data_IF_376606312417
#
_entry.id   IF_376606312417
#
_cell.length_a   1.000
_cell.length_b   1.000
_cell.length_c   1.000
_cell.angle_alpha   90.00
_cell.angle_beta   90.00
_cell.angle_gamma   90.00
#
_symmetry.space_group_name_H-M   'P 1'
#
loop_
_entity.id
_entity.type
_entity.pdbx_description
1 polymer ?
#
# COMPACT_ATOMS: atom_id res chain seq x y z
N UNK A 1 -11.56 8.14 13.63
CA UNK A 1 -11.06 7.30 14.10
C UNK A 1 -11.05 6.39 14.94
N UNK A 2 -12.08 6.56 16.08
CA UNK A 2 -12.57 5.47 17.28
C UNK A 2 -13.33 4.66 16.35
N UNK A 3 -14.22 5.13 15.19
CA UNK A 3 -14.95 4.18 14.28
C UNK A 3 -13.90 2.93 13.76
N UNK A 4 -13.04 3.85 13.16
CA UNK A 4 -12.14 2.43 12.09
C UNK A 4 -11.22 1.84 13.42
N UNK A 5 -11.41 2.17 14.41
CA UNK A 5 -10.51 1.23 15.58
C UNK A 5 -10.88 0.43 15.90
N UNK A 6 -12.62 0.21 16.20
CA UNK A 6 -13.66 -0.48 16.40
C UNK A 6 -14.15 -1.32 15.32
N UNK A 7 -14.00 -0.87 13.96
CA UNK A 7 -13.95 -1.92 13.00
C UNK A 7 -12.67 -3.10 12.60
N UNK A 8 -11.62 -2.46 13.18
CA UNK A 8 -10.60 -3.75 13.05
C UNK A 8 -10.55 -4.85 14.20
N UNK A 9 -11.73 -4.63 14.72
CA UNK A 9 -12.30 -5.89 16.24
C UNK A 9 -11.20 -5.01 17.24
N UNK A 10 -10.74 -4.24 17.54
CA UNK A 10 -10.29 -3.54 18.93
C UNK A 10 -11.26 -3.22 19.62
N UNK A 11 -10.57 -3.47 21.04
CA UNK A 11 -11.47 -3.13 22.16
C UNK A 11 -11.87 -1.72 22.18
N UNK A 12 -13.13 -0.60 22.22
CA UNK A 12 -13.56 0.56 22.29
C UNK A 12 -12.91 1.31 23.04
N UNK A 13 -13.01 0.52 24.63
CA UNK A 13 -12.54 1.06 25.89
C UNK A 13 -11.04 1.70 25.62
N UNK A 14 -10.22 0.86 25.43
CA UNK A 14 -8.68 0.65 24.85
C UNK A 14 -8.06 1.98 24.09
N UNK A 15 -9.18 2.45 23.02
CA UNK A 15 -9.06 3.68 22.49
C UNK A 15 -8.41 4.98 22.87
N UNK A 16 -9.37 5.22 24.07
CA UNK A 16 -9.08 6.13 25.01
C UNK A 16 -7.59 6.28 25.95
N UNK A 17 -7.11 5.22 26.21
CA UNK A 17 -5.73 4.97 26.98
C UNK A 17 -4.43 4.73 26.30
N UNK A 18 -4.19 4.91 24.85
CA UNK A 18 -3.63 4.84 23.94
C UNK A 18 -3.19 6.06 23.49
N UNK A 19 -1.83 5.95 23.15
CA UNK A 19 -1.07 7.45 22.48
C UNK A 19 -1.14 7.06 20.90
N UNK A 20 -0.57 8.10 20.26
CA UNK A 20 -1.21 8.01 18.79
C UNK A 20 -0.49 6.84 18.07
N UNK A 21 1.01 6.84 18.31
CA UNK A 21 1.91 6.20 18.07
C UNK A 21 1.50 4.56 18.32
N UNK A 22 0.74 4.43 19.29
CA UNK A 22 0.58 2.95 19.70
C UNK A 22 -0.91 2.77 18.54
N UNK A 23 -1.84 3.80 18.13
CA UNK A 23 -2.80 3.34 17.81
C UNK A 23 -2.27 3.22 16.03
N UNK A 24 -1.23 3.78 15.54
CA UNK A 24 -0.78 3.54 14.58
C UNK A 24 -0.44 1.99 14.20
N UNK A 25 0.73 1.41 15.40
CA UNK A 25 1.27 0.15 15.79
C UNK A 25 -0.36 -0.72 15.75
N UNK A 26 -1.18 -0.59 16.34
CA UNK A 26 -2.33 -0.75 16.79
C UNK A 26 -3.30 -1.50 15.64
N UNK A 27 -2.56 -0.41 14.36
CA UNK A 27 -4.31 -0.79 13.69
C UNK A 27 -3.60 -1.40 12.19
N UNK A 28 -1.92 -1.37 12.21
CA UNK A 28 -1.23 -2.08 11.03
C UNK A 28 -1.18 -3.13 11.83
N UNK A 29 -1.12 -3.55 12.77
CA UNK A 29 -1.33 -4.81 13.53
C UNK A 29 -2.88 -5.57 12.79
N UNK A 30 -3.66 -5.15 12.96
CA UNK A 30 -4.65 -5.17 13.23
C UNK A 30 -5.09 -5.90 11.34
N UNK A 31 -4.82 -4.92 10.61
CA UNK A 31 -4.67 -4.59 9.12
C UNK A 31 -4.08 -5.72 8.48
N UNK A 32 -2.63 -6.32 9.25
CA UNK A 32 -2.18 -7.19 8.77
C UNK A 32 -2.64 -8.80 9.26
N UNK A 33 -3.03 -8.89 10.21
CA UNK A 33 -3.57 -9.99 10.49
C UNK A 33 -5.28 -10.00 9.51
N UNK A 34 -6.03 -8.83 8.79
CA UNK A 34 -6.83 -9.22 7.82
C UNK A 34 -6.68 -10.01 6.66
N UNK A 35 -5.83 -9.49 6.43
CA UNK A 35 -4.87 -9.84 5.04
C UNK A 35 -4.85 -10.74 5.24
N UNK A 36 -3.79 -11.74 5.95
CA UNK A 36 -3.43 -12.70 6.27
C UNK A 36 -4.29 -13.88 6.26
N UNK A 37 -5.72 -13.64 6.87
CA UNK A 37 -7.06 -14.62 7.19
C UNK A 37 -7.93 -14.19 5.95
N UNK A 38 -7.19 -13.38 4.68
CA UNK A 38 -8.36 -13.18 3.55
C UNK A 38 -7.40 -13.68 2.76
N UNK A 39 -6.58 -13.92 2.72
CA UNK A 39 -5.33 -15.11 1.96
C UNK A 39 -5.50 -16.03 1.77
N UNK A 40 -5.45 -16.29 3.66
CA UNK A 40 -5.46 -18.47 3.59
C UNK A 40 -7.11 -18.74 3.04
N UNK A 41 -8.06 -17.31 3.04
CA UNK A 41 -9.45 -18.30 2.45
C UNK A 41 -9.31 -18.49 1.14
N UNK A 42 -9.12 -17.07 0.22
CA UNK A 42 -8.45 -16.91 -1.05
C UNK A 42 -7.88 -18.36 -1.20
N UNK A 43 -6.47 -18.91 -0.38
CA UNK A 43 -5.91 -19.88 -0.90
C UNK A 43 -6.38 -21.58 -0.80
N UNK A 44 -7.50 -21.59 0.47
CA UNK A 44 -8.70 -22.72 0.41
C UNK A 44 -9.06 -22.61 -1.12
N UNK A 45 -9.87 -21.87 -1.10
CA UNK A 45 -11.05 -21.92 -1.91
C UNK A 45 -10.64 -21.90 -3.53
N UNK A 46 -9.44 -21.44 -4.03
CA UNK A 46 -8.45 -21.72 -5.56
C UNK A 46 -8.59 -23.16 -5.19
N UNK A 47 -7.55 -24.12 -3.92
CA UNK A 47 -7.31 -25.26 -4.41
C UNK A 47 -8.62 -26.47 -4.20
N UNK A 48 -9.52 -25.85 -3.57
CA UNK A 48 -10.73 -26.50 -4.04
C UNK A 48 -11.42 -26.54 -4.76
N UNK A 49 -11.13 -25.58 -5.83
CA UNK A 49 -11.61 -25.28 -6.76
C UNK A 49 -10.65 -26.00 -8.24
N UNK A 50 -9.20 -25.77 -7.74
CA UNK A 50 -8.22 -27.07 -8.17
C UNK A 50 -8.74 -28.54 -8.63
N UNK A 51 -8.93 -29.09 -7.24
CA UNK A 51 -9.20 -30.11 -6.96
C UNK A 51 -10.37 -30.88 -7.88
N UNK A 52 -11.46 -29.76 -8.38
CA UNK A 52 -12.66 -30.10 -8.65
C UNK A 52 -12.29 -30.24 -10.25
N UNK A 53 -10.95 -30.50 -10.44
CA UNK A 53 -10.68 -30.64 -12.07
C UNK A 53 -11.22 -29.59 -12.92
N UNK A 54 -10.85 -28.47 -12.55
CA UNK A 54 -11.61 -27.23 -13.42
C UNK A 54 -10.71 -26.59 -14.68
N UNK A 55 -11.04 -26.64 -15.95
CA UNK A 55 -10.05 -26.47 -16.94
C UNK A 55 -8.85 -25.46 -16.82
N UNK A 56 -9.19 -23.96 -16.50
CA UNK A 56 -8.61 -22.97 -16.02
C UNK A 56 -9.14 -22.28 -14.56
N UNK A 57 -7.85 -21.85 -14.11
CA UNK A 57 -8.32 -21.13 -12.95
C UNK A 57 -7.54 -19.51 -13.13
N UNK A 58 -7.96 -18.69 -12.26
CA UNK A 58 -6.89 -17.58 -12.58
C UNK A 58 -5.52 -17.73 -11.41
N UNK A 59 -4.65 -16.69 -11.86
CA UNK A 59 -3.39 -16.58 -11.09
C UNK A 59 -3.60 -16.77 -9.90
N UNK A 60 -3.16 -17.71 -8.78
CA UNK A 60 -3.26 -17.87 -7.83
C UNK A 60 -2.80 -16.26 -7.07
N UNK A 61 -1.78 -16.10 -7.59
CA UNK A 61 -0.52 -14.93 -6.95
C UNK A 61 -1.04 -13.64 -6.81
N UNK A 62 -2.10 -13.36 -8.25
CA UNK A 62 -3.63 -12.06 -8.80
C UNK A 62 -4.37 -11.88 -7.53
N UNK A 63 -4.63 -13.15 -6.75
CA UNK A 63 -5.80 -12.99 -5.34
C UNK A 63 -5.34 -12.61 -4.28
N UNK A 64 -4.42 -13.14 -4.43
CA UNK A 64 -3.91 -12.24 -2.70
C UNK A 64 -3.28 -11.40 -2.33
N UNK A 65 -3.70 -10.45 -1.36
CA UNK A 65 -3.54 -9.40 -0.92
C UNK A 65 -1.62 -9.03 -0.63
N UNK A 66 -1.67 -9.87 0.18
CA UNK A 66 0.09 -9.85 0.77
C UNK A 66 1.04 -9.89 -0.51
N UNK A 67 0.60 -9.91 -1.79
CA UNK A 67 0.86 -9.21 -2.93
C UNK A 67 0.05 -7.83 -3.36
N UNK A 68 0.61 -6.95 -2.82
CA UNK A 68 0.37 -6.11 -3.78
C UNK A 68 1.05 -5.39 -4.58
N UNK A 69 0.22 -5.17 -5.27
CA UNK A 69 1.35 -5.09 -7.04
C UNK A 69 1.82 -3.39 -6.62
N UNK A 70 2.72 -3.19 -6.35
CA UNK A 70 3.51 -1.92 -6.35
C UNK A 70 2.91 -1.24 -7.49
N UNK A 71 2.00 -0.16 -7.49
CA UNK A 71 2.16 0.70 -8.35
C UNK A 71 3.44 0.87 -9.45
N UNK A 72 3.77 0.82 -10.94
CA UNK A 72 4.68 0.54 -11.25
C UNK A 72 4.62 2.12 -11.34
N UNK A 73 5.99 2.91 -11.06
CA UNK A 73 6.21 4.11 -11.09
C UNK A 73 6.40 4.47 -12.45
N UNK A 74 6.09 5.92 -12.50
CA UNK A 74 5.58 6.68 -13.70
C UNK A 74 7.00 7.26 -13.89
N UNK A 75 6.91 7.80 -14.86
CA UNK A 75 8.15 8.66 -15.45
C UNK A 75 7.78 10.11 -14.51
N UNK A 76 6.61 10.72 -14.60
CA UNK A 76 6.42 11.80 -13.82
C UNK A 76 6.81 11.54 -12.59
N UNK A 77 6.14 10.29 -11.81
CA UNK A 77 6.58 10.02 -10.54
C UNK A 77 8.32 9.84 -9.94
N UNK A 78 8.90 9.23 -11.31
CA UNK A 78 10.68 9.28 -10.75
C UNK A 78 10.97 11.11 -10.73
N UNK A 79 10.44 11.77 -11.56
CA UNK A 79 11.19 13.46 -11.75
C UNK A 79 10.29 14.09 -10.83
N UNK A 80 9.58 13.68 -10.05
CA UNK A 80 9.04 14.38 -9.43
C UNK A 80 9.74 14.21 -7.61
N UNK A 81 10.37 12.65 -7.58
CA UNK A 81 11.33 11.97 -6.63
C UNK A 81 12.89 12.67 -6.66
N UNK A 82 12.95 13.07 -8.16
CA UNK A 82 14.52 13.08 -8.42
C UNK A 82 14.64 14.97 -8.16
N UNK A 83 13.44 15.54 -8.15
CA UNK A 83 13.01 17.05 -7.78
C UNK A 83 13.22 17.20 -6.33
N UNK A 84 12.40 16.13 -5.81
CA UNK A 84 12.46 16.25 -4.42
C UNK A 84 13.72 15.87 -3.46
N UNK A 85 14.63 14.87 -4.24
CA UNK A 85 15.92 14.77 -3.77
C UNK A 85 16.97 16.00 -4.11
N UNK A 86 17.43 17.09 -5.35
CA UNK A 86 17.86 17.85 -5.74
C UNK A 86 17.68 18.95 -4.68
N UNK A 87 16.01 19.52 -4.59
CA UNK A 87 16.07 20.10 -3.37
C UNK A 87 16.58 20.08 -2.12
N UNK A 88 16.23 18.96 -1.02
CA UNK A 88 16.19 18.52 -0.13
C UNK A 88 18.41 18.67 -0.10
N UNK A 89 19.05 18.25 -0.92
CA UNK A 89 20.66 18.73 -0.98
C UNK A 89 20.91 19.73 -0.97
N UNK A 90 20.41 20.62 -1.88
CA UNK A 90 20.38 22.00 -1.56
C UNK A 90 20.55 22.57 -2.88
N UNK A 91 19.83 22.08 -3.53
CA UNK A 91 19.66 22.09 -4.94
C UNK A 91 18.83 23.46 -5.27
N UNK A 92 19.43 24.55 -6.07
CA UNK A 92 18.19 25.72 -6.77
C UNK A 92 17.33 25.40 -7.19
N UNK A 93 15.77 25.98 -6.51
CA UNK A 93 14.53 26.05 -7.34
C UNK A 93 14.66 27.06 -8.51
N UNK A 94 15.42 27.72 -8.39
CA UNK A 94 15.23 28.47 -9.86
C UNK A 94 15.79 27.74 -11.20
N UNK A 95 16.95 26.97 -10.44
CA UNK A 95 17.35 26.13 -12.21
C UNK A 95 16.65 25.23 -11.97
N UNK A 96 15.60 24.89 -11.34
CA UNK A 96 14.79 23.03 -11.68
C UNK A 96 13.80 23.58 -12.38
N UNK A 97 13.37 25.00 -12.35
CA UNK A 97 12.25 25.50 -12.96
C UNK A 97 12.77 26.27 -14.78
N UNK A 98 13.92 26.12 -14.79
CA UNK A 98 14.54 26.82 -15.78
C UNK A 98 14.85 24.98 -16.95
N UNK A 99 15.22 23.92 -16.52
CA UNK A 99 15.47 22.98 -17.06
C UNK A 99 13.78 22.30 -17.49
N UNK A 100 12.77 22.48 -16.55
CA UNK A 100 10.94 22.10 -17.01
C UNK A 100 10.94 23.17 -18.03
N UNK A 101 10.87 24.56 -18.03
CA UNK A 101 11.03 24.84 -19.11
C UNK A 101 11.37 24.51 -20.76
N UNK A 102 12.66 24.77 -20.41
CA UNK A 102 13.35 23.81 -21.86
C UNK A 102 12.71 22.56 -21.80
N UNK A 103 12.33 21.57 -21.03
CA UNK A 103 11.57 20.41 -21.50
C UNK A 103 10.14 20.32 -21.93
N UNK A 104 9.28 21.28 -21.99
CA UNK A 104 8.11 21.89 -22.20
C UNK A 104 8.22 22.37 -23.78
N UNK A 105 9.59 22.90 -24.35
CA UNK A 105 9.57 23.44 -25.84
C UNK A 105 10.05 22.42 -26.65
N UNK A 106 10.29 21.15 -25.84
CA UNK A 106 11.27 20.22 -27.01
C UNK A 106 10.16 18.75 -26.78
#
# INVERSE_FOLDING_TARGET
MQRVYVAFGLDPEGFWRITPRELVVRLEGARRRLLNEQDGRVWLAWHVAALSRQSKLPDLASLLQTHPQKPTQTLQDQEIGLDQLFLAWGGDPAQLADVRKLREET
#
